data_IF_784377426165
#
_entry.id   IF_784377426165
#
_cell.length_a   1.000
_cell.length_b   1.000
_cell.length_c   1.000
_cell.angle_alpha   90.00
_cell.angle_beta   90.00
_cell.angle_gamma   90.00
#
_symmetry.space_group_name_H-M   'P 1'
#
loop_
_entity.id
_entity.type
_entity.pdbx_description
1 polymer ?
#
# COMPACT_ATOMS: atom_id res chain seq x y z
N UNK A 1 17.48 -17.62 7.79
CA UNK A 1 16.99 -16.10 6.82
C UNK A 1 17.29 -16.99 5.45
N UNK A 2 16.60 -16.88 4.18
CA UNK A 2 16.52 -17.33 3.18
C UNK A 2 16.87 -16.55 2.40
N UNK A 3 17.32 -16.56 1.18
CA UNK A 3 17.76 -15.41 0.15
C UNK A 3 17.37 -15.62 -1.06
N UNK A 4 16.47 -14.68 -1.89
CA UNK A 4 15.96 -14.20 -2.81
C UNK A 4 16.23 -13.54 -4.27
N UNK A 5 16.95 -13.14 -5.33
CA UNK A 5 16.88 -11.88 -6.26
C UNK A 5 15.62 -12.11 -6.82
N UNK A 6 15.28 -11.00 -6.80
CA UNK A 6 14.23 -10.80 -7.70
C UNK A 6 14.59 -9.05 -8.60
N UNK A 7 14.20 -9.64 -10.02
CA UNK A 7 14.22 -8.42 -11.27
C UNK A 7 12.65 -7.89 -11.54
N UNK A 8 13.14 -6.70 -11.79
CA UNK A 8 11.80 -5.55 -11.67
C UNK A 8 12.20 -4.89 -12.72
N UNK A 9 11.32 -3.79 -12.81
CA UNK A 9 11.53 -2.95 -14.02
C UNK A 9 12.39 -1.94 -12.84
N UNK A 10 13.40 -0.66 -13.46
CA UNK A 10 13.84 0.51 -13.01
C UNK A 10 13.30 1.41 -12.75
N UNK A 11 12.82 1.76 -11.66
CA UNK A 11 12.21 3.09 -11.32
C UNK A 11 12.75 3.83 -10.36
N UNK A 12 12.61 4.59 -9.85
CA UNK A 12 13.12 5.83 -8.80
C UNK A 12 12.74 5.48 -7.62
N UNK A 13 11.25 5.36 -7.33
CA UNK A 13 10.75 5.48 -6.04
C UNK A 13 10.17 4.09 -5.41
N UNK A 14 9.21 3.82 -6.67
CA UNK A 14 8.45 2.12 -6.61
C UNK A 14 6.76 2.56 -5.24
N UNK A 15 6.39 4.02 -5.47
CA UNK A 15 5.74 4.27 -4.59
C UNK A 15 4.59 4.85 -5.28
N UNK A 16 4.75 5.53 -6.56
CA UNK A 16 3.61 6.53 -7.19
C UNK A 16 3.84 7.78 -6.61
N UNK A 17 5.18 8.59 -5.93
CA UNK A 17 5.00 9.66 -5.88
C UNK A 17 5.34 10.88 -7.01
N UNK A 18 6.06 10.00 -8.48
CA UNK A 18 6.52 10.34 -9.34
C UNK A 18 5.21 9.86 -10.57
N UNK A 19 4.60 10.85 -10.97
CA UNK A 19 3.54 10.11 -12.18
C UNK A 19 4.28 9.57 -13.30
N UNK A 20 5.59 10.33 -13.76
CA UNK A 20 6.53 9.57 -14.68
C UNK A 20 6.81 8.45 -15.02
N UNK A 21 7.03 7.65 -13.20
CA UNK A 21 7.34 6.33 -12.99
C UNK A 21 5.92 5.43 -13.20
N UNK A 22 4.44 6.04 -13.76
CA UNK A 22 3.68 5.24 -13.96
C UNK A 22 3.59 4.21 -15.12
N UNK A 23 4.10 4.67 -15.71
CA UNK A 23 4.59 3.86 -17.05
C UNK A 23 5.87 3.11 -17.20
N UNK A 24 6.17 2.81 -16.57
CA UNK A 24 7.66 2.20 -17.08
C UNK A 24 8.03 1.79 -18.34
N UNK A 25 9.17 2.38 -18.55
CA UNK A 25 9.91 2.12 -20.26
C UNK A 25 10.66 1.01 -19.75
N UNK A 26 11.42 0.71 -18.88
CA UNK A 26 12.29 -0.12 -18.77
C UNK A 26 11.64 -1.85 -17.92
N UNK A 27 11.53 -2.82 -18.92
CA UNK A 27 11.12 -4.09 -18.05
C UNK A 27 10.88 -5.08 -19.38
N UNK A 28 10.37 -6.02 -19.31
CA UNK A 28 10.20 -6.84 -20.14
C UNK A 28 9.14 -6.77 -21.33
N UNK A 29 9.02 -7.57 -22.41
CA UNK A 29 8.25 -7.22 -23.84
C UNK A 29 6.28 -6.87 -23.27
N UNK A 30 5.85 -7.67 -22.31
CA UNK A 30 4.41 -7.09 -21.37
C UNK A 30 4.50 -5.95 -20.74
N UNK A 31 5.69 -5.54 -20.37
CA UNK A 31 5.54 -4.27 -19.96
C UNK A 31 5.45 -2.54 -21.12
N UNK A 32 6.57 -3.22 -22.02
CA UNK A 32 6.46 -2.42 -23.62
C UNK A 32 5.20 -2.09 -24.24
N UNK A 33 4.78 -3.36 -24.00
CA UNK A 33 3.20 -3.21 -24.73
C UNK A 33 2.12 -2.79 -24.13
N UNK A 34 1.98 -3.01 -22.45
CA UNK A 34 0.72 -2.72 -21.95
C UNK A 34 1.00 -1.56 -20.92
N UNK A 35 2.40 -0.58 -21.20
CA UNK A 35 2.85 0.33 -20.65
C UNK A 35 2.14 0.18 -18.49
N UNK A 36 2.94 -1.02 -18.18
CA UNK A 36 2.41 -1.24 -17.25
C UNK A 36 3.30 -1.90 -15.87
N UNK A 37 3.61 -1.72 -15.29
CA UNK A 37 4.44 -2.89 -14.22
C UNK A 37 3.55 -2.65 -12.76
N UNK A 38 3.35 -3.87 -12.52
CA UNK A 38 3.05 -4.21 -10.99
C UNK A 38 4.16 -4.29 -9.94
N UNK A 39 5.83 -3.81 -10.42
CA UNK A 39 6.67 -3.71 -9.37
C UNK A 39 6.68 -2.13 -9.07
N UNK A 40 5.84 -1.38 -9.68
CA UNK A 40 5.46 -0.22 -9.69
C UNK A 40 5.41 0.17 -7.92
N UNK A 41 4.73 -0.45 -7.34
CA UNK A 41 4.36 -0.44 -6.32
C UNK A 41 5.06 -0.95 -4.61
N UNK A 42 5.88 -1.82 -5.24
CA UNK A 42 6.90 -2.61 -4.72
C UNK A 42 7.57 -1.94 -2.96
N UNK A 43 7.54 -0.46 -3.21
CA UNK A 43 7.85 0.48 -1.94
C UNK A 43 6.73 1.24 -1.26
N UNK A 44 5.65 0.99 -1.89
CA UNK A 44 4.45 2.13 -1.47
C UNK A 44 4.57 1.41 0.28
N UNK A 45 4.52 2.17 1.23
CA UNK A 45 4.32 1.96 2.36
C UNK A 45 3.01 1.93 2.52
N UNK A 46 2.05 0.86 2.70
CA UNK A 46 0.63 1.12 2.99
C UNK A 46 0.30 0.38 4.57
N UNK A 47 0.03 1.27 5.13
CA UNK A 47 -0.52 1.38 6.96
C UNK A 47 0.99 0.47 7.54
N UNK A 48 2.38 0.76 7.17
CA UNK A 48 3.19 -0.08 7.75
C UNK A 48 3.67 -1.43 7.09
N UNK A 49 2.66 -1.64 6.29
CA UNK A 49 3.75 -2.72 5.09
C UNK A 49 3.55 -2.62 3.77
N UNK A 50 4.80 -3.13 3.30
CA UNK A 50 4.69 -3.25 1.77
C UNK A 50 4.96 -4.54 0.98
N UNK A 51 4.02 -4.32 -0.15
CA UNK A 51 4.01 -5.71 -0.92
C UNK A 51 4.64 -5.74 -1.94
N UNK A 52 5.14 -6.81 -2.38
CA UNK A 52 6.43 -7.00 -3.10
C UNK A 52 6.14 -7.72 -4.36
N UNK A 53 5.92 -7.62 -5.53
CA UNK A 53 5.78 -8.63 -6.77
C UNK A 53 6.58 -8.48 -7.56
N UNK A 54 7.03 -9.73 -8.38
CA UNK A 54 7.79 -9.70 -9.49
C UNK A 54 7.37 -10.88 -10.68
N UNK A 55 7.68 -10.64 -11.84
CA UNK A 55 6.47 -11.38 -12.81
C UNK A 55 7.64 -12.69 -12.83
N UNK A 56 6.66 -13.59 -11.79
CA UNK A 56 6.96 -15.37 -12.18
C UNK A 56 6.39 -15.96 -13.33
N UNK A 57 7.09 -17.01 -13.71
CA UNK A 57 6.90 -18.00 -14.58
C UNK A 57 6.02 -18.80 -13.81
N UNK A 58 5.23 -19.17 -14.13
CA UNK A 58 3.62 -20.11 -13.35
C UNK A 58 2.70 -19.57 -12.72
N UNK A 59 1.69 -20.13 -12.11
CA UNK A 59 0.90 -19.69 -11.00
C UNK A 59 1.39 -20.04 -9.78
N UNK A 60 2.51 -20.50 -9.29
CA UNK A 60 3.33 -20.96 -7.95
C UNK A 60 4.39 -20.41 -7.80
N UNK A 61 4.64 -20.03 -6.62
CA UNK A 61 6.13 -19.68 -6.54
C UNK A 61 6.44 -20.51 -5.46
N UNK A 62 8.13 -21.53 -6.07
CA UNK A 62 8.16 -22.64 -5.35
C UNK A 62 9.23 -22.70 -3.83
N UNK A 63 8.27 -22.00 -2.88
CA UNK A 63 9.02 -21.85 -1.45
C UNK A 63 9.46 -23.13 -0.92
N UNK A 64 9.06 -24.10 -1.41
CA UNK A 64 10.48 -25.41 -1.50
C UNK A 64 11.51 -25.12 -1.45
N UNK A 65 11.83 -24.17 -2.77
CA UNK A 65 13.57 -24.09 -3.19
C UNK A 65 14.03 -23.49 -2.10
N UNK A 66 13.65 -22.86 -0.82
CA UNK A 66 14.19 -22.39 0.32
C UNK A 66 14.45 -23.29 1.20
N UNK A 67 13.49 -24.21 1.31
CA UNK A 67 13.92 -25.31 2.14
C UNK A 67 12.96 -26.70 2.14
N UNK A 68 13.01 -27.88 1.88
CA UNK A 68 12.40 -28.88 1.04
C UNK A 68 10.96 -28.80 2.49
N UNK A 69 11.47 -28.89 3.51
CA UNK A 69 10.22 -28.86 4.65
C UNK A 69 8.59 -27.92 4.53
N UNK A 70 9.18 -26.90 3.28
CA UNK A 70 7.80 -26.03 3.12
C UNK A 70 6.94 -26.71 1.81
N UNK A 71 7.35 -27.78 1.52
CA UNK A 71 6.47 -27.97 -0.03
C UNK A 71 5.08 -28.11 0.24
N UNK A 72 4.03 -28.22 1.64
CA UNK A 72 3.16 -28.28 1.49
C UNK A 72 2.71 -27.42 2.60
N UNK A 73 3.52 -26.14 2.36
CA UNK A 73 3.19 -24.78 3.05
C UNK A 73 2.58 -24.03 2.26
N UNK A 74 1.68 -22.36 2.57
CA UNK A 74 1.56 -21.82 1.62
C UNK A 74 2.05 -20.54 1.50
N UNK A 75 3.52 -20.74 2.65
CA UNK A 75 4.02 -19.53 2.52
C UNK A 75 5.55 -20.10 3.87
N UNK A 76 6.43 -19.02 3.87
CA UNK A 76 7.57 -19.20 4.24
C UNK A 76 7.83 -17.64 5.18
N UNK A 77 8.40 -17.44 5.93
CA UNK A 77 9.07 -16.31 6.66
C UNK A 77 10.72 -16.26 6.88
N UNK A 78 10.92 -14.82 7.17
CA UNK A 78 12.81 -14.86 7.59
C UNK A 78 12.85 -14.90 6.06
N UNK A 79 12.71 -14.15 5.19
CA UNK A 79 13.34 -14.17 3.55
C UNK A 79 13.92 -12.64 3.51
N UNK A 80 15.19 -12.89 3.04
CA UNK A 80 15.68 -11.62 2.18
C UNK A 80 15.16 -11.42 1.43
N UNK A 81 14.47 -10.53 0.38
CA UNK A 81 14.05 -10.49 -0.65
C UNK A 81 15.17 -9.27 -1.26
N UNK A 82 15.89 -9.39 -2.39
CA UNK A 82 16.85 -8.28 -2.90
C UNK A 82 16.11 -7.57 -4.47
N UNK A 83 16.04 -7.15 -3.98
CA UNK A 83 15.23 -6.24 -5.34
C UNK A 83 15.71 -5.71 -6.47
N UNK A 84 16.25 -6.18 -7.74
CA UNK A 84 17.11 -5.87 -8.80
C UNK A 84 16.65 -5.17 -10.30
N UNK A 85 17.46 -4.49 -11.03
CA UNK A 85 16.83 -3.50 -11.69
C UNK A 85 17.87 -3.39 -13.10
N UNK A 86 17.26 -3.45 -13.86
CA UNK A 86 17.89 -3.01 -15.67
C UNK A 86 18.96 -1.49 -15.02
N UNK A 87 19.86 -1.23 -14.88
CA UNK A 87 19.82 0.23 -14.63
C UNK A 87 20.63 0.76 -16.27
N UNK A 88 20.29 2.07 -16.67
CA UNK A 88 20.98 2.48 -17.90
C UNK A 88 22.15 2.36 -18.33
N UNK A 89 23.15 2.45 -17.17
CA UNK A 89 24.44 2.51 -17.27
C UNK A 89 25.15 1.24 -17.21
N UNK A 90 24.45 0.75 -15.78
CA UNK A 90 25.45 -0.18 -14.64
C UNK A 90 25.27 -1.46 -15.31
N UNK A 91 24.11 -2.35 -15.79
CA UNK A 91 23.86 -3.40 -16.05
C UNK A 91 22.57 -3.74 -14.63
N UNK A 92 22.67 -5.02 -14.22
CA UNK A 92 21.61 -5.53 -13.36
C UNK A 92 22.04 -5.00 -12.09
N UNK A 93 21.47 -4.12 -11.19
CA UNK A 93 22.09 -3.26 -9.77
C UNK A 93 20.95 -3.57 -8.52
N UNK A 94 21.74 -3.50 -7.73
CA UNK A 94 20.50 -3.64 -6.47
C UNK A 94 20.06 -2.41 -6.36
N UNK A 95 18.51 -2.53 -6.03
CA UNK A 95 17.47 -0.87 -6.07
C UNK A 95 17.16 -1.04 -4.68
N UNK A 96 17.28 -1.96 -4.06
CA UNK A 96 16.54 -2.14 -2.35
C UNK A 96 16.34 -3.40 -1.84
N UNK A 97 15.74 -3.68 -1.03
CA UNK A 97 15.80 -5.23 -0.30
C UNK A 97 14.71 -5.39 0.67
N UNK A 98 13.61 -6.43 0.86
CA UNK A 98 12.91 -6.47 2.14
C UNK A 98 14.08 -7.50 3.45
N UNK A 99 13.59 -7.31 4.54
CA UNK A 99 14.21 -7.98 5.48
C UNK A 99 13.12 -8.99 5.78
N UNK A 100 13.24 -10.04 6.89
CA UNK A 100 11.78 -10.45 7.44
C UNK A 100 11.07 -10.65 6.75
N UNK A 101 10.93 -10.77 5.05
CA UNK A 101 9.66 -11.01 4.71
C UNK A 101 9.19 -12.14 4.37
N UNK A 102 7.60 -12.46 4.49
CA UNK A 102 6.91 -13.65 4.25
C UNK A 102 7.52 -13.35 2.55
N UNK A 103 7.04 -14.50 2.07
CA UNK A 103 7.43 -15.36 0.96
C UNK A 103 6.12 -15.83 0.86
N UNK A 104 5.09 -15.90 -0.09
CA UNK A 104 3.48 -16.53 -0.47
C UNK A 104 3.96 -17.71 -1.73
N UNK A 105 3.71 -19.11 -1.87
CA UNK A 105 3.23 -19.71 -2.52
C UNK A 105 1.95 -19.15 -3.59
N UNK A 106 1.25 -18.95 -3.43
CA UNK A 106 0.35 -18.25 -4.46
C UNK A 106 0.52 -16.86 -4.37
N UNK A 107 -0.05 -16.34 -5.33
CA UNK A 107 0.02 -14.89 -5.27
C UNK A 107 -1.38 -14.45 -4.67
N UNK A 108 -0.77 -13.44 -3.83
CA UNK A 108 -2.10 -12.89 -2.84
C UNK A 108 -2.60 -11.94 -3.55
N UNK A 109 -4.02 -11.26 -3.72
CA UNK A 109 -4.35 -10.05 -3.63
C UNK A 109 -4.97 -9.37 -2.85
N UNK A 110 -3.91 -8.14 -3.04
CA UNK A 110 -4.46 -7.21 -1.93
C UNK A 110 -5.63 -6.92 -1.77
N UNK A 111 -6.37 -6.64 -0.42
CA UNK A 111 -7.44 -5.57 -0.04
C UNK A 111 -7.49 -4.17 -0.91
N UNK A 112 -7.70 -4.17 -2.07
CA UNK A 112 -7.73 -2.93 -2.72
C UNK A 112 -9.36 -2.64 -3.13
N UNK A 113 -9.78 -1.46 -2.69
CA UNK A 113 -11.14 -1.04 -2.90
C UNK A 113 -10.84 -1.78 -4.71
N UNK A 114 -12.04 -1.43 -5.12
CA UNK A 114 -12.53 -1.06 -6.57
C UNK A 114 -12.06 0.24 -7.58
N UNK A 115 -11.72 0.99 -5.61
CA UNK A 115 -11.69 2.90 -6.41
C UNK A 115 -10.11 2.98 -6.19
N UNK A 116 -9.51 1.97 -5.99
CA UNK A 116 -7.96 2.15 -6.35
C UNK A 116 -7.29 1.92 -7.71
N UNK A 117 -8.42 1.14 -8.76
CA UNK A 117 -8.31 0.74 -9.62
C UNK A 117 -6.75 -0.14 -10.07
N UNK A 118 -6.64 -0.83 -8.93
CA UNK A 118 -5.39 -1.45 -9.20
C UNK A 118 -6.04 -3.01 -9.10
N UNK A 119 -5.80 -3.66 -9.28
CA UNK A 119 -5.67 -5.16 -9.20
C UNK A 119 -4.56 -5.01 -8.46
N UNK A 120 -3.28 -5.04 -7.74
CA UNK A 120 -2.34 -5.49 -6.85
C UNK A 120 -2.37 -6.39 -6.54
N UNK A 121 -1.99 -7.74 -6.82
CA UNK A 121 -1.10 -8.78 -6.27
C UNK A 121 0.40 -8.97 -6.07
N UNK A 122 0.74 -9.77 -5.21
CA UNK A 122 2.20 -9.63 -4.53
C UNK A 122 2.57 -11.20 -3.78
N UNK A 123 3.73 -11.60 -3.98
CA UNK A 123 4.69 -12.95 -3.71
C UNK A 123 4.81 -12.34 -2.53
N UNK A 124 5.49 -11.28 -2.13
CA UNK A 124 6.19 -11.20 -0.76
C UNK A 124 5.49 -9.53 0.50
N UNK A 125 6.14 -9.99 1.43
CA UNK A 125 5.57 -8.96 2.28
C UNK A 125 5.99 -8.56 3.28
N UNK A 126 6.58 -7.43 3.85
CA UNK A 126 7.09 -7.37 5.30
C UNK A 126 6.58 -5.88 5.48
N UNK A 127 7.14 -5.17 6.76
CA UNK A 127 6.95 -4.24 7.85
C UNK A 127 7.71 -3.66 6.54
N UNK A 128 6.94 -1.85 6.49
CA UNK A 128 7.69 -1.08 5.82
C UNK A 128 9.35 -0.37 6.59
N UNK A 129 9.22 -0.69 7.92
CA UNK A 129 10.90 -0.68 8.59
C UNK A 129 11.38 -1.45 8.30
N UNK A 130 10.99 -3.21 7.80
CA UNK A 130 12.17 -3.71 7.36
C UNK A 130 11.86 -3.57 5.19
N UNK A 131 11.74 -2.90 4.78
CA UNK A 131 11.78 -2.32 3.20
C UNK A 131 12.83 -0.48 3.56
N UNK A 132 13.54 -1.75 2.46
CA UNK A 132 15.05 -0.44 2.13
C UNK A 132 15.42 -0.37 0.54
N UNK A 133 14.31 1.08 -0.07
CA UNK A 133 14.56 1.64 -0.83
C UNK A 133 16.13 2.14 -1.20
N UNK A 134 17.33 1.70 -2.03
CA UNK A 134 17.98 2.72 -1.87
C UNK A 134 17.89 4.22 -3.12
N UNK A 135 18.70 5.32 -2.95
CA UNK A 135 18.78 6.25 -3.80
C UNK A 135 19.47 6.21 -5.25
N UNK A 136 19.16 6.56 -6.19
CA UNK A 136 20.14 6.14 -7.16
C UNK A 136 21.44 6.26 -7.26
N UNK A 137 22.04 7.10 -6.80
CA UNK A 137 23.46 7.43 -6.87
C UNK A 137 24.16 6.06 -5.77
N UNK A 138 23.45 5.22 -4.86
CA UNK A 138 24.28 4.03 -4.03
C UNK A 138 23.97 2.69 -4.98
N UNK A 139 22.61 2.93 -5.64
CA UNK A 139 22.65 1.96 -6.71
C UNK A 139 23.72 1.23 -7.15
N UNK A 140 24.78 0.70 -6.94
CA UNK A 140 26.02 0.53 -7.48
C UNK A 140 26.31 -0.83 -7.57
N UNK A 141 25.96 -1.75 -6.68
CA UNK A 141 26.05 -3.67 -6.70
C UNK A 141 25.61 -4.21 -7.83
N UNK A 142 26.55 -4.13 -8.93
CA UNK A 142 25.88 -4.90 -10.06
C UNK A 142 25.56 -6.53 -9.93
N UNK A 143 24.90 -7.39 -10.23
CA UNK A 143 24.48 -8.56 -10.19
C UNK A 143 24.48 -9.46 -11.65
N UNK A 144 25.59 -10.59 -11.63
CA UNK A 144 25.60 -11.05 -13.18
C UNK A 144 24.60 -11.47 -13.85
N UNK A 145 24.86 -11.92 -14.83
CA UNK A 145 23.60 -12.67 -15.99
C UNK A 145 23.96 -13.87 -16.30
N UNK A 146 23.67 -14.38 -16.09
CA UNK A 146 23.99 -16.44 -16.74
C UNK A 146 24.47 -16.12 -18.17
N UNK A 147 23.59 -15.20 -19.07
CA UNK A 147 23.91 -15.41 -20.72
C UNK A 147 25.33 -14.48 -20.79
N UNK A 148 26.37 -13.42 -19.90
CA UNK A 148 26.85 -13.00 -19.78
C UNK A 148 28.15 -13.45 -19.28
N UNK A 149 27.89 -13.90 -18.15
CA UNK A 149 28.70 -13.80 -16.90
C UNK A 149 29.18 -15.67 -16.61
N UNK A 150 28.19 -16.34 -17.11
CA UNK A 150 28.32 -18.37 -17.22
C UNK A 150 27.20 -18.52 -16.22
N UNK A 151 26.55 -19.47 -16.57
CA UNK A 151 25.54 -20.65 -15.72
C UNK A 151 26.00 -19.95 -14.10
N UNK A 152 25.17 -19.92 -13.49
CA UNK A 152 24.78 -19.57 -11.78
C UNK A 152 25.59 -18.75 -11.31
N UNK A 153 25.91 -17.76 -12.03
CA UNK A 153 26.63 -16.36 -11.81
C UNK A 153 25.87 -15.32 -11.65
N UNK A 154 24.45 -15.19 -11.74
CA UNK A 154 23.50 -14.66 -11.57
C UNK A 154 22.04 -14.75 -12.41
N UNK A 155 21.45 -14.25 -12.52
CA UNK A 155 20.00 -14.44 -13.58
C UNK A 155 19.89 -14.94 -14.40
N UNK A 156 18.95 -15.78 -15.01
CA UNK A 156 18.88 -16.90 -16.29
C UNK A 156 18.19 -15.81 -16.91
N UNK A 157 17.10 -17.01 -17.44
CA UNK A 157 15.90 -16.05 -18.05
C UNK A 157 14.99 -15.55 -17.80
N UNK A 158 14.65 -16.40 -15.89
CA UNK A 158 13.90 -16.27 -14.94
C UNK A 158 14.14 -14.99 -14.05
N UNK A 159 13.43 -13.68 -14.37
CA UNK A 159 13.36 -13.15 -12.96
C UNK A 159 13.62 -13.53 -11.29
N UNK A 160 13.67 -14.17 -11.27
CA UNK A 160 13.75 -14.91 -9.55
C UNK A 160 15.07 -15.94 -9.74
N UNK A 161 15.96 -15.37 -8.91
CA UNK A 161 17.36 -16.17 -8.59
C UNK A 161 17.39 -16.16 -7.22
N UNK A 162 17.67 -17.69 -6.88
CA UNK A 162 17.56 -18.38 -5.82
C UNK A 162 19.12 -18.31 -5.27
N UNK A 163 20.30 -17.80 -5.77
CA UNK A 163 21.59 -18.02 -5.40
C UNK A 163 21.65 -19.77 -5.01
N UNK A 164 21.63 -20.77 -5.37
CA UNK A 164 21.77 -21.94 -4.96
C UNK A 164 23.54 -22.46 -5.96
N UNK A 165 24.14 -21.98 -6.69
CA UNK A 165 25.26 -22.12 -7.19
C UNK A 165 26.36 -22.23 -5.80
N UNK A 166 27.74 -22.51 -5.94
CA UNK A 166 28.35 -22.51 -4.97
C UNK A 166 28.93 -21.29 -5.44
N UNK A 167 29.02 -20.89 -6.46
CA UNK A 167 29.74 -19.57 -6.94
C UNK A 167 28.87 -18.28 -6.18
N UNK A 168 27.71 -18.25 -6.37
CA UNK A 168 26.66 -17.92 -5.44
C UNK A 168 26.68 -17.37 -3.96
N UNK A 169 26.62 -18.78 -3.24
CA UNK A 169 27.07 -18.87 -1.47
C UNK A 169 28.31 -18.33 -1.60
N UNK A 170 29.46 -18.81 -2.38
CA UNK A 170 31.16 -18.45 -1.65
C UNK A 170 31.40 -16.87 -2.15
N UNK A 171 30.53 -16.16 -2.86
CA UNK A 171 31.85 -15.09 -3.75
C UNK A 171 30.32 -13.72 -3.51
N UNK A 172 29.16 -14.31 -4.21
CA UNK A 172 28.40 -13.14 -4.16
C UNK A 172 27.09 -12.64 -2.93
N UNK A 173 26.72 -13.76 -2.83
CA UNK A 173 25.67 -13.81 -1.03
C UNK A 173 26.56 -12.92 -0.30
N UNK A 174 28.05 -13.21 0.28
CA UNK A 174 28.88 -12.67 1.34
C UNK A 174 29.14 -10.98 0.82
N UNK A 175 28.85 -10.83 -0.01
CA UNK A 175 29.33 -9.20 -0.75
C UNK A 175 27.97 -8.39 -0.71
N UNK A 176 26.85 -9.25 -0.95
CA UNK A 176 25.67 -8.87 -0.85
C UNK A 176 25.04 -8.38 0.50
N UNK A 177 25.14 -9.26 0.88
CA UNK A 177 25.14 -8.78 2.63
C UNK A 177 26.27 -8.05 3.59
N UNK A 178 27.48 -7.58 2.84
CA UNK A 178 28.14 -6.47 3.39
C UNK A 178 27.42 -5.21 2.14
N UNK A 179 27.52 -5.44 1.42
CA UNK A 179 26.67 -4.41 0.81
C UNK A 179 25.37 -3.80 1.60
N UNK A 180 24.32 -4.80 1.13
CA UNK A 180 23.20 -4.41 2.58
C UNK A 180 23.34 -4.02 3.85
N UNK A 181 24.17 -3.90 4.15
CA UNK A 181 25.00 -3.96 5.92
C UNK A 181 25.36 -2.36 5.70
N UNK A 182 26.59 -2.13 4.69
CA UNK A 182 26.57 -0.76 4.44
C UNK A 182 26.04 0.47 4.28
N UNK A 183 24.60 -0.12 3.85
CA UNK A 183 24.00 0.92 3.12
C UNK A 183 22.50 0.83 3.92
N UNK A 184 22.56 0.31 4.94
CA UNK A 184 21.36 0.86 5.42
C UNK A 184 20.79 1.79 6.16
N UNK A 185 21.37 2.82 6.39
CA UNK A 185 21.29 4.05 6.85
C UNK A 185 20.70 4.78 4.92
N UNK A 186 21.12 4.51 4.41
CA UNK A 186 21.23 5.79 2.77
C UNK A 186 19.87 5.04 2.11
N UNK A 187 18.71 4.61 3.36
CA UNK A 187 17.43 4.57 2.59
C UNK A 187 16.38 5.65 2.47
N UNK A 188 15.47 5.31 1.13
CA UNK A 188 15.05 6.61 1.57
C UNK A 188 13.82 6.18 2.10
N UNK A 189 12.91 7.36 2.70
CA UNK A 189 12.55 7.57 3.59
C UNK A 189 10.98 7.12 2.77
N UNK A 190 10.46 6.06 3.71
CA UNK A 190 8.99 5.86 3.04
C UNK A 190 7.63 5.66 4.22
N UNK A 191 8.74 5.92 5.52
CA UNK A 191 7.51 5.69 6.59
C UNK A 191 6.72 6.69 6.80
N UNK A 192 7.15 7.88 6.95
CA UNK A 192 6.50 9.14 6.84
C UNK A 192 5.78 9.87 5.71
N UNK A 193 4.90 10.68 5.73
CA UNK A 193 4.19 11.56 4.77
C UNK A 193 5.05 12.50 3.96
N UNK A 194 5.73 13.00 4.87
CA UNK A 194 6.77 14.24 4.56
C UNK A 194 7.40 13.80 3.72
N UNK A 195 7.90 13.09 2.64
CA UNK A 195 8.50 12.61 1.73
C UNK A 195 7.59 13.05 0.69
N UNK A 196 6.14 12.93 0.76
CA UNK A 196 5.25 12.75 -0.07
C UNK A 196 4.71 14.02 -0.56
N UNK A 197 4.88 15.12 0.35
CA UNK A 197 4.01 16.58 0.69
C UNK A 197 5.18 17.42 0.07
N UNK A 198 6.70 17.41 0.77
CA UNK A 198 7.71 18.07 0.25
C UNK A 198 8.31 18.00 -0.70
N UNK A 199 8.43 16.97 -1.28
CA UNK A 199 9.51 16.84 -2.78
C UNK A 199 9.48 17.42 -3.63
N UNK A 200 8.21 17.98 -4.22
CA UNK A 200 7.69 18.71 -5.55
C UNK A 200 6.60 19.40 -5.32
N UNK A 201 7.02 20.95 -4.82
CA UNK A 201 6.05 22.28 -4.87
C UNK A 201 5.91 23.08 -5.86
N UNK A 202 6.80 22.47 -7.06
CA UNK A 202 6.63 23.34 -8.53
C UNK A 202 4.92 23.54 -8.74
N UNK A 203 4.66 24.86 -8.95
CA UNK A 203 3.22 24.77 -10.07
C UNK A 203 2.88 23.65 -10.77
N UNK A 204 1.31 23.31 -11.18
CA UNK A 204 1.31 21.88 -12.65
C UNK A 204 1.03 23.09 -13.46
N UNK A 205 2.23 22.99 -14.75
CA UNK A 205 1.88 22.94 -16.10
C UNK A 205 0.28 22.88 -16.31
N UNK A 206 -0.39 23.45 -17.42
CA UNK A 206 -1.60 23.75 -17.55
C UNK A 206 -2.16 21.86 -18.28
N UNK A 207 -0.91 21.50 -18.96
CA UNK A 207 -1.30 19.95 -19.10
C UNK A 207 -1.77 19.06 -17.80
N UNK A 208 -0.83 19.53 -17.15
CA UNK A 208 -0.87 18.47 -15.86
C UNK A 208 -2.33 18.54 -15.05
N UNK A 209 -2.79 19.68 -14.95
CA UNK A 209 -3.80 20.57 -14.47
C UNK A 209 -5.38 19.44 -15.30
N UNK A 210 -5.06 19.69 -16.67
CA UNK A 210 -6.16 18.97 -17.33
C UNK A 210 -5.59 17.70 -17.33
N UNK A 211 -4.77 17.07 -17.22
CA UNK A 211 -4.68 15.69 -16.91
C UNK A 211 -5.67 15.10 -15.22
N UNK A 212 -4.51 15.86 -14.26
CA UNK A 212 -4.97 15.71 -12.74
C UNK A 212 -6.50 15.62 -12.90
N UNK A 213 -7.12 16.12 -13.63
CA UNK A 213 -8.80 16.63 -13.36
C UNK A 213 -9.64 15.75 -14.62
N UNK A 214 -9.12 14.77 -15.25
CA UNK A 214 -9.26 13.88 -15.93
C UNK A 214 -9.20 12.64 -15.54
N UNK A 215 -8.45 12.82 -14.51
CA UNK A 215 -8.23 11.30 -13.08
C UNK A 215 -9.48 11.15 -12.51
N UNK A 216 -9.98 9.68 -12.90
CA UNK A 216 -11.40 9.71 -12.06
C UNK A 216 -10.83 8.84 -10.85
N UNK A 217 -12.85 8.42 -9.87
CA UNK A 217 -12.11 7.84 -8.65
C UNK A 217 -11.24 6.49 -8.12
N UNK A 218 -11.35 5.73 -9.66
CA UNK A 218 -10.44 4.83 -9.18
C UNK A 218 -8.93 4.99 -9.75
N UNK A 219 -8.23 6.25 -10.19
CA UNK A 219 -7.32 6.71 -10.35
C UNK A 219 -6.32 7.22 -9.04
N UNK A 220 -6.66 7.12 -7.58
CA UNK A 220 -6.12 7.95 -6.63
C UNK A 220 -4.59 7.88 -6.35
N UNK A 221 -3.67 6.79 -6.98
CA UNK A 221 -2.59 6.93 -6.75
C UNK A 221 -1.85 7.85 -7.57
N UNK A 222 -2.34 7.74 -9.20
CA UNK A 222 -1.74 8.82 -9.91
C UNK A 222 -1.96 10.62 -9.81
N UNK A 223 -3.32 10.31 -8.76
CA UNK A 223 -3.51 11.77 -8.11
C UNK A 223 -2.96 12.68 -7.27
N UNK A 224 -2.45 11.49 -6.51
CA UNK A 224 -1.68 12.12 -5.27
C UNK A 224 -0.69 13.28 -5.84
N UNK A 225 0.44 12.59 -6.67
CA UNK A 225 1.58 13.61 -6.82
C UNK A 225 1.15 15.15 -7.20
N UNK A 226 0.08 15.15 -7.78
CA UNK A 226 -0.62 16.17 -8.63
C UNK A 226 -1.24 17.08 -7.34
N UNK A 227 -2.27 16.42 -6.34
CA UNK A 227 -2.98 16.71 -5.32
C UNK A 227 -2.01 17.18 -4.33
N UNK A 228 -0.79 16.67 -4.25
CA UNK A 228 0.04 17.57 -2.83
C UNK A 228 0.85 19.09 -3.37
N UNK A 229 0.62 18.67 -5.19
CA UNK A 229 1.24 19.90 -5.66
C UNK A 229 -0.06 21.23 -5.60
N UNK A 230 -1.16 20.80 -6.11
CA UNK A 230 -2.11 21.37 -5.75
C UNK A 230 -2.53 22.14 -4.63
N UNK A 231 -2.29 21.30 -3.23
CA UNK A 231 -2.59 22.13 -2.08
C UNK A 231 -1.63 22.90 -1.27
N UNK A 232 -0.17 22.38 -2.19
CA UNK A 232 1.00 23.50 -1.88
C UNK A 232 0.63 24.36 -2.08
N UNK A 233 0.39 24.78 -3.45
CA UNK A 233 -0.11 26.34 -4.22
C UNK A 233 -1.33 26.27 -4.07
N UNK A 234 -2.35 26.24 -3.68
CA UNK A 234 -3.45 26.30 -3.33
C UNK A 234 -4.07 25.88 -1.91
N UNK A 235 -3.59 25.83 -0.49
CA UNK A 235 -3.88 25.22 0.72
C UNK A 235 -5.41 25.35 1.07
N UNK A 236 -6.39 24.83 0.31
CA UNK A 236 -8.10 24.82 0.64
C UNK A 236 -8.42 23.69 1.15
N UNK A 237 -9.78 23.89 1.97
CA UNK A 237 -10.27 22.68 2.76
C UNK A 237 -11.03 21.38 1.56
N UNK A 238 -11.33 21.57 0.67
CA UNK A 238 -11.59 20.94 -0.37
C UNK A 238 -10.00 20.21 -1.37
N UNK A 239 -9.18 21.24 -1.54
CA UNK A 239 -7.53 20.32 -1.61
C UNK A 239 -7.04 19.70 -0.74
N UNK A 240 -7.09 19.95 0.73
CA UNK A 240 -6.85 19.10 1.57
C UNK A 240 -7.72 17.50 1.86
N UNK A 241 -8.52 17.97 1.38
CA UNK A 241 -10.13 16.56 1.54
C UNK A 241 -9.76 15.63 0.18
N UNK A 242 -9.00 16.10 -0.84
CA UNK A 242 -9.39 15.56 -1.86
C UNK A 242 -7.81 14.77 -1.97
N UNK A 243 -6.70 15.03 -1.42
CA UNK A 243 -5.26 14.44 -0.89
C UNK A 243 -6.12 13.64 0.15
N UNK A 244 -6.84 13.87 1.09
CA UNK A 244 -7.18 13.00 2.16
C UNK A 244 -8.27 11.41 1.54
N UNK A 245 -9.20 11.71 0.63
CA UNK A 245 -9.69 11.18 0.03
C UNK A 245 -8.83 9.77 -0.73
N UNK A 246 -8.33 10.62 -1.65
CA UNK A 246 -7.18 9.70 -2.55
C UNK A 246 -5.93 8.56 -1.48
N UNK A 247 -5.82 9.20 -0.41
CA UNK A 247 -4.93 8.14 0.43
C UNK A 247 -6.08 7.32 1.22
N UNK A 248 -7.23 7.76 1.70
CA UNK A 248 -8.17 6.56 2.06
C UNK A 248 -8.56 5.68 1.07
N UNK A 249 -8.83 5.64 0.23
CA UNK A 249 -9.00 4.80 -1.40
C UNK A 249 -7.79 4.27 -1.53
N UNK A 250 -6.91 3.95 -1.52
CA UNK A 250 -5.83 3.76 -1.37
C UNK A 250 -4.98 3.00 0.15
N UNK A 251 -5.71 2.88 1.32
CA UNK A 251 -5.78 2.32 1.96
C UNK A 251 -4.77 2.75 2.83
N UNK A 252 -3.87 3.84 2.62
CA UNK A 252 -2.80 4.81 3.49
C UNK A 252 -3.46 5.45 4.82
N UNK A 253 -4.38 4.91 5.30
CA UNK A 253 -5.36 5.44 6.61
C UNK A 253 -4.55 6.07 7.59
N UNK A 254 -3.59 5.63 7.59
CA UNK A 254 -2.65 6.17 8.96
C UNK A 254 -2.02 8.12 8.59
N UNK A 255 -1.92 7.95 7.03
CA UNK A 255 -1.34 9.42 6.03
C UNK A 255 -2.57 10.36 5.69
N UNK A 256 -3.59 9.27 5.68
CA UNK A 256 -4.80 10.01 5.65
C UNK A 256 -5.12 11.02 6.52
N UNK A 257 -5.19 10.69 7.99
CA UNK A 257 -6.07 11.16 9.13
C UNK A 257 -5.76 12.80 9.07
N UNK A 258 -3.91 12.59 8.86
CA UNK A 258 -3.94 14.17 9.12
C UNK A 258 -4.26 15.21 8.11
N UNK A 259 -4.27 14.83 7.00
CA UNK A 259 -5.27 15.73 5.80
C UNK A 259 -6.60 15.55 5.95
N UNK A 260 -7.29 15.03 6.56
CA UNK A 260 -8.61 15.13 7.15
C UNK A 260 -8.78 16.06 8.47
N UNK A 261 -7.67 16.04 9.20
CA UNK A 261 -7.47 16.70 10.29
C UNK A 261 -7.41 18.08 9.87
N UNK A 262 -6.79 18.27 8.51
CA UNK A 262 -6.25 19.40 8.40
C UNK A 262 -7.22 19.86 7.02
N UNK A 263 -7.98 19.35 6.68
CA UNK A 263 -9.43 19.70 5.80
C UNK A 263 -10.19 20.06 7.01
N UNK A 264 -10.85 20.03 8.18
CA UNK A 264 -11.43 20.00 9.52
C UNK A 264 -10.82 21.21 10.27
N UNK A 265 -9.40 21.22 9.91
CA UNK A 265 -9.08 22.88 10.29
C UNK A 265 -9.55 24.04 9.68
N UNK A 266 -9.17 23.53 8.35
CA UNK A 266 -9.75 24.91 7.47
C UNK A 266 -11.25 25.01 7.05
N UNK A 267 -12.12 24.05 7.79
CA UNK A 267 -13.29 23.92 7.54
C UNK A 267 -13.74 23.09 8.57
N UNK A 268 -14.06 24.15 9.95
CA UNK A 268 -14.13 23.30 10.81
C UNK A 268 -15.68 22.38 10.80
N UNK A 269 -16.71 23.11 10.08
CA UNK A 269 -18.50 22.38 9.48
C UNK A 269 -18.38 21.24 8.64
N UNK A 270 -17.37 21.14 8.22
CA UNK A 270 -17.07 19.80 7.11
C UNK A 270 -17.41 18.33 8.24
N UNK A 271 -18.53 18.00 8.08
CA UNK A 271 -19.16 16.68 8.43
C UNK A 271 -18.26 15.64 8.22
N UNK A 272 -18.15 15.54 6.75
CA UNK A 272 -17.86 14.44 6.19
C UNK A 272 -16.52 13.89 5.90
N UNK A 273 -15.41 15.12 6.45
CA UNK A 273 -14.54 14.81 6.84
C UNK A 273 -14.04 14.56 8.28
N UNK A 274 -15.06 14.53 8.83
CA UNK A 274 -14.95 13.71 10.54
C UNK A 274 -15.66 12.77 10.39
N UNK A 275 -16.46 12.32 9.42
CA UNK A 275 -17.60 11.09 9.36
C UNK A 275 -15.93 10.16 8.90
N UNK A 276 -15.04 10.83 7.53
CA UNK A 276 -14.37 10.02 6.99
C UNK A 276 -12.93 9.16 8.53
N UNK A 277 -12.77 10.43 9.31
CA UNK A 277 -11.99 10.29 10.41
C UNK A 277 -12.79 8.93 11.42
N UNK A 278 -13.76 9.56 11.69
CA UNK A 278 -14.42 8.12 12.76
C UNK A 278 -14.20 7.04 12.08
N UNK A 279 -14.35 6.79 10.81
CA UNK A 279 -14.29 5.27 9.89
C UNK A 279 -12.80 4.89 9.75
N UNK A 280 -12.09 5.87 9.37
CA UNK A 280 -10.27 5.80 9.16
C UNK A 280 -9.92 5.31 10.69
N UNK A 281 -10.65 5.57 11.97
CA UNK A 281 -9.75 5.52 13.03
C UNK A 281 -10.28 3.68 13.59
N UNK A 282 -11.53 3.74 13.04
CA UNK A 282 -12.02 2.67 13.24
C UNK A 282 -11.01 1.32 12.90
N UNK A 283 -10.77 2.02 11.55
CA UNK A 283 -10.02 0.58 10.53
C UNK A 283 -8.68 0.35 10.97
N UNK A 284 -8.02 1.68 12.04
CA UNK A 284 -6.84 1.67 12.54
C UNK A 284 -7.07 0.83 13.99
N UNK A 285 -8.20 0.18 14.36
CA UNK A 285 -8.18 -0.10 15.49
C UNK A 285 -8.41 0.76 16.88
N UNK A 286 -8.54 1.80 16.58
CA UNK A 286 -8.67 3.19 17.36
C UNK A 286 -10.22 3.12 17.49
N UNK A 287 -10.60 2.42 18.56
CA UNK A 287 -12.50 2.16 18.56
C UNK A 287 -12.62 3.36 19.67
N UNK A 288 -12.14 4.08 20.65
CA UNK A 288 -12.20 4.91 21.68
C UNK A 288 -12.49 6.26 20.63
N UNK A 289 -11.35 6.40 19.99
CA UNK A 289 -10.91 7.26 19.19
C UNK A 289 -11.99 8.08 18.00
N UNK A 290 -12.42 6.95 17.84
CA UNK A 290 -13.82 6.65 16.49
C UNK A 290 -15.10 7.16 17.58
N UNK A 291 -15.30 6.17 18.35
CA UNK A 291 -16.79 6.11 19.41
C UNK A 291 -16.28 8.13 19.78
N UNK A 292 -15.68 8.50 19.98
CA UNK A 292 -15.40 9.91 20.39
C UNK A 292 -16.49 10.56 19.27
N UNK A 293 -15.61 10.59 17.93
CA UNK A 293 -15.70 11.31 16.81
C UNK A 293 -17.26 11.21 16.47
N UNK A 294 -17.74 9.93 16.57
CA UNK A 294 -18.85 10.07 16.09
C UNK A 294 -19.78 10.36 16.99
N UNK A 295 -19.73 10.22 18.13
CA UNK A 295 -20.71 11.00 19.10
C UNK A 295 -20.49 12.16 18.58
N UNK A 296 -19.86 13.05 18.41
CA UNK A 296 -19.29 14.65 18.31
C UNK A 296 -19.76 14.88 17.02
N UNK A 297 -20.13 14.06 15.98
CA UNK A 297 -20.89 14.00 15.06
C UNK A 297 -22.32 13.78 15.14
N UNK A 298 -22.54 12.87 15.32
CA UNK A 298 -24.26 12.67 16.07
C UNK A 298 -24.82 13.85 16.50
N UNK A 299 -24.47 14.56 17.17
CA UNK A 299 -24.61 15.96 17.90
C UNK A 299 -24.76 16.97 17.01
N UNK A 300 -24.25 17.21 15.94
CA UNK A 300 -23.73 18.45 14.89
C UNK A 300 -24.84 17.58 13.71
N UNK A 301 -24.96 16.78 13.21
CA UNK A 301 -25.83 16.57 11.63
C UNK A 301 -27.21 16.72 12.29
N UNK A 302 -27.74 17.18 11.10
CA UNK A 302 -29.30 16.84 10.66
C UNK A 302 -29.92 16.17 10.65
N UNK A 303 -31.05 16.09 10.33
CA UNK A 303 -32.21 15.05 9.95
C UNK A 303 -32.18 15.05 8.14
N UNK A 304 -31.41 15.85 7.73
CA UNK A 304 -31.03 15.81 6.24
C UNK A 304 -30.21 14.97 6.05
N UNK A 305 -29.08 14.36 6.75
CA UNK A 305 -27.86 13.78 6.50
C UNK A 305 -28.49 12.04 7.18
N UNK A 306 -29.41 11.72 7.05
CA UNK A 306 -29.67 10.44 7.44
C UNK A 306 -28.50 9.48 6.86
N UNK A 307 -28.52 9.57 5.73
CA UNK A 307 -27.06 8.11 4.84
C UNK A 307 -26.01 8.17 5.43
N UNK A 308 -25.61 9.80 6.49
CA UNK A 308 -24.16 9.42 7.48
C UNK A 308 -24.99 9.30 8.72
N UNK A 309 -25.77 9.33 8.80
CA UNK A 309 -26.01 8.75 10.38
C UNK A 309 -26.25 7.74 10.83
N UNK A 310 -26.67 6.82 9.49
CA UNK A 310 -26.65 5.57 9.30
C UNK A 310 -25.34 4.49 8.98
N UNK A 311 -24.18 5.70 8.84
CA UNK A 311 -23.29 4.83 8.62
C UNK A 311 -22.81 5.13 10.09
N UNK A 312 -22.97 6.16 10.42
CA UNK A 312 -22.11 6.42 11.87
C UNK A 312 -22.54 5.17 13.43
N UNK A 313 -23.99 4.98 12.87
CA UNK A 313 -24.58 4.41 14.11
C UNK A 313 -23.84 2.37 13.76
N UNK A 314 -23.54 2.49 12.53
CA UNK A 314 -22.90 1.23 12.26
C UNK A 314 -21.77 1.08 12.52
N UNK A 315 -20.80 2.34 12.12
CA UNK A 315 -19.68 2.43 12.88
C UNK A 315 -19.33 1.95 14.53
N UNK A 316 -20.38 2.63 15.32
CA UNK A 316 -20.78 2.62 16.91
C UNK A 316 -20.97 1.51 17.22
N UNK A 317 -21.61 0.51 16.52
CA UNK A 317 -22.30 -0.73 16.78
C UNK A 317 -20.65 -1.71 16.97
N UNK A 318 -20.26 -1.50 15.36
CA UNK A 318 -18.72 -2.25 15.69
C UNK A 318 -17.87 -2.10 16.34
N UNK A 319 -17.40 -0.71 16.66
CA UNK A 319 -16.69 0.07 17.55
C UNK A 319 -16.82 -1.29 18.68
N UNK A 320 -17.93 -1.03 19.13
CA UNK A 320 -18.53 -1.28 20.47
C UNK A 320 -18.62 -2.96 20.83
N UNK A 321 -19.28 -3.65 19.56
CA UNK A 321 -18.16 -5.42 19.67
C UNK A 321 -17.12 -5.43 19.56
N UNK A 322 -15.96 -4.70 19.04
CA UNK A 322 -14.88 -4.81 19.06
C UNK A 322 -14.08 -4.70 19.89
N UNK A 323 -14.85 -3.77 20.79
CA UNK A 323 -14.47 -3.47 22.27
C UNK A 323 -14.91 -4.60 23.28
N UNK A 324 -15.14 -5.57 22.66
CA UNK A 324 -16.36 -6.54 23.62
C UNK A 324 -17.43 -5.79 24.54
N UNK A 325 -18.34 -5.01 24.23
CA UNK A 325 -19.27 -4.06 24.56
C UNK A 325 -20.84 -4.84 23.61
N UNK A 326 -20.85 -6.27 24.07
CA UNK A 326 -22.04 -6.43 22.57
C UNK A 326 -23.30 -5.88 22.86
N UNK A 327 -23.43 -5.93 24.23
CA UNK A 327 -24.95 -5.41 24.45
C UNK A 327 -25.31 -4.16 23.88
N UNK A 328 -24.15 -3.01 24.24
CA UNK A 328 -24.21 -1.50 23.44
C UNK A 328 -24.06 -1.57 21.99
N UNK A 329 -23.37 -2.42 21.62
CA UNK A 329 -23.41 -3.15 19.98
C UNK A 329 -24.40 -3.35 19.63
N UNK A 330 -25.35 -3.73 20.12
CA UNK A 330 -26.65 -4.46 19.76
C UNK A 330 -27.70 -3.71 19.46
N UNK A 331 -27.50 -2.57 20.72
CA UNK A 331 -28.12 -1.19 21.17
C UNK A 331 -28.41 -0.16 20.12
N UNK A 332 -27.06 -0.31 19.38
CA UNK A 332 -27.00 0.47 18.02
C UNK A 332 -27.51 0.12 16.99
N UNK A 333 -27.39 -1.53 16.77
CA UNK A 333 -28.17 -1.78 15.31
C UNK A 333 -29.51 -1.69 15.12
N UNK A 334 -29.97 -2.13 16.30
CA UNK A 334 -31.24 -1.70 16.88
C UNK A 334 -32.10 -0.22 16.48
N UNK A 335 -30.79 0.71 16.96
CA UNK A 335 -31.68 2.09 16.06
C UNK A 335 -31.46 2.15 14.34
N UNK A 336 -30.37 1.29 13.64
CA UNK A 336 -30.58 1.11 12.88
C UNK A 336 -31.88 0.64 12.20
N UNK A 337 -32.22 -0.20 12.56
CA UNK A 337 -33.57 -1.11 11.99
C UNK A 337 -34.81 -0.02 12.64
N UNK A 338 -34.57 0.68 13.25
CA UNK A 338 -35.56 1.79 13.48
C UNK A 338 -35.79 2.84 12.66
N UNK A 339 -34.45 3.51 12.09
CA UNK A 339 -34.18 4.98 12.12
C UNK A 339 -34.52 4.65 10.44
N UNK A 340 -33.11 3.97 9.86
CA UNK A 340 -32.91 3.61 8.51
C UNK A 340 -34.45 3.55 7.64
N UNK A 341 -33.98 4.26 6.43
CA UNK A 341 -34.86 3.94 5.25
C UNK A 341 -34.22 3.20 3.86
N UNK A 342 -33.49 2.61 4.08
CA UNK A 342 -32.59 2.08 3.13
C UNK A 342 -32.47 0.76 3.77
N UNK A 343 -33.28 -0.21 2.85
CA UNK A 343 -33.69 -1.29 2.61
C UNK A 343 -32.21 -2.56 2.45
N UNK A 344 -31.19 -1.98 2.19
CA UNK A 344 -30.21 -3.06 2.04
C UNK A 344 -29.66 -2.88 2.81
N UNK A 345 -29.45 -1.66 3.63
CA UNK A 345 -29.28 -1.59 5.04
C UNK A 345 -29.54 -2.15 6.48
N UNK A 346 -30.77 -2.00 6.47
CA UNK A 346 -31.51 -2.74 7.19
C UNK A 346 -31.91 -4.65 6.92
N UNK A 347 -31.95 -4.92 5.76
CA UNK A 347 -31.68 -6.07 5.56
C UNK A 347 -30.16 -6.99 5.68
N UNK A 348 -28.98 -6.04 5.72
CA UNK A 348 -27.31 -6.54 6.30
C UNK A 348 -27.70 -6.12 7.96
N UNK A 349 -28.25 -5.43 8.32
CA UNK A 349 -28.32 -5.15 10.13
C UNK A 349 -28.97 -6.21 10.97
N UNK A 350 -30.05 -6.69 9.96
CA UNK A 350 -31.21 -7.92 10.70
C UNK A 350 -29.65 -9.12 10.47
N UNK A 351 -29.35 -9.40 9.58
CA UNK A 351 -28.38 -10.70 9.86
C UNK A 351 -27.38 -10.58 10.14
N UNK A 352 -26.45 -9.42 10.64
CA UNK A 352 -25.60 -9.22 11.83
C UNK A 352 -26.32 -9.14 13.36
N UNK A 353 -27.16 -8.49 12.99
CA UNK A 353 -27.55 -8.57 14.79
C UNK A 353 -28.22 -9.96 14.99
N UNK A 354 -28.54 -10.98 14.08
CA UNK A 354 -28.91 -12.44 14.49
C UNK A 354 -27.66 -13.32 14.58
N UNK A 355 -26.92 -12.57 14.04
CA UNK A 355 -25.22 -13.53 14.15
C UNK A 355 -24.82 -13.14 15.83
N UNK A 356 -25.04 -11.84 15.75
CA UNK A 356 -24.01 -11.42 17.09
C UNK A 356 -25.33 -11.81 18.66
N UNK A 357 -26.75 -11.85 18.43
CA UNK A 357 -27.38 -12.57 19.38
C UNK A 357 -27.26 -13.78 19.41
N UNK A 358 -26.68 -14.59 18.98
CA UNK A 358 -26.29 -16.31 19.02
C UNK A 358 -24.75 -16.45 19.87
N UNK A 359 -24.25 -15.35 20.39
CA UNK A 359 -23.19 -15.25 20.75
C UNK A 359 -22.96 -14.63 22.03
N UNK A 360 -24.17 -13.97 22.19
CA UNK A 360 -24.82 -13.91 23.99
C UNK A 360 -25.38 -15.16 24.78
#
# INVERSE_FOLDING_TARGET
>A
MYIIFCNIAYLRYYDGRIAGEMNPTTGGRWVQENEDAHEKWNFLNMDGRCYGFVKSIGEEFHIEKFDEKYRHFDETNNVLVIWCAAHPQRGTVIVGWYENATANRFLREMRCTPASGIDRCYWFECSAEDAYLLPEDKRTFAIGRAAKDGVGKGFGQSNIWFGESAYAKEDVIPKVLEFINSHREDRINILTKEFLDTEDKTPLTKQEEEYANELTDDQNLEYLPFGYRIYANNPTADNAYAVAVALNNCYQYSMAIPWFEKTVELDPDDIYARGKLAYIYQQLEMYDKSTETVKDLLDRISDEEADLRDELYCILADNYYFDGKVEEAITWLERVLQESKNEDLISYTSDTLKNWKKHL
#
